data_IF_803344695015
#
_entry.id   IF_803344695015
#
_cell.length_a   1.000
_cell.length_b   1.000
_cell.length_c   1.000
_cell.angle_alpha   90.00
_cell.angle_beta   90.00
_cell.angle_gamma   90.00
#
_symmetry.space_group_name_H-M   'P 1'
#
loop_
_entity.id
_entity.type
_entity.pdbx_description
1 polymer ?
#
# COMPACT_ATOMS: atom_id res chain seq x y z
N UNK A 1 2.08 -10.38 8.94
CA UNK A 1 2.20 -9.20 9.26
C UNK A 1 2.21 -8.26 8.21
N UNK A 2 2.03 -6.88 8.65
CA UNK A 2 2.16 -5.54 7.63
C UNK A 2 3.40 -4.92 7.78
N UNK A 3 3.80 -4.38 6.82
CA UNK A 3 4.88 -2.82 6.18
C UNK A 3 4.66 -1.95 7.12
N UNK A 4 5.37 -1.42 8.23
CA UNK A 4 5.23 -0.05 8.62
C UNK A 4 5.90 1.12 8.12
N UNK A 5 6.65 0.63 7.33
CA UNK A 5 7.59 1.42 6.45
C UNK A 5 7.98 0.99 4.64
N UNK A 6 7.93 1.53 3.80
CA UNK A 6 8.67 0.90 2.43
C UNK A 6 9.60 0.01 2.46
N UNK A 7 9.55 -0.96 2.20
CA UNK A 7 10.74 -2.21 2.14
C UNK A 7 11.16 -2.65 0.61
N UNK A 8 12.29 -3.10 0.36
CA UNK A 8 12.43 -3.45 -0.91
C UNK A 8 12.66 -5.15 -0.30
N UNK A 9 11.90 -5.80 -1.88
CA UNK A 9 11.83 -7.12 -1.67
C UNK A 9 12.43 -7.68 -3.31
N UNK A 10 13.04 -8.58 -3.36
CA UNK A 10 13.77 -8.74 -5.22
C UNK A 10 12.92 -10.27 -5.48
N UNK A 11 12.96 -10.86 -6.73
CA UNK A 11 12.99 -12.24 -7.16
C UNK A 11 14.21 -12.49 -8.08
N UNK A 12 14.06 -13.08 -8.79
CA UNK A 12 15.06 -13.77 -9.94
C UNK A 12 15.34 -12.46 -10.37
N UNK A 13 14.36 -11.89 -11.20
CA UNK A 13 14.18 -10.97 -12.78
C UNK A 13 13.83 -9.88 -12.01
N UNK A 14 13.29 -9.03 -10.65
CA UNK A 14 13.42 -7.98 -10.48
C UNK A 14 13.41 -7.42 -8.96
N UNK A 15 13.43 -6.14 -8.77
CA UNK A 15 13.51 -5.78 -7.81
C UNK A 15 12.32 -5.05 -7.62
N UNK A 16 11.50 -4.78 -6.37
CA UNK A 16 10.66 -3.68 -6.39
C UNK A 16 10.56 -3.45 -4.68
N UNK A 17 9.85 -2.33 -4.93
CA UNK A 17 9.34 -1.64 -3.43
C UNK A 17 7.93 -1.61 -3.16
N UNK A 18 7.57 -2.26 -1.76
CA UNK A 18 6.94 -2.63 -1.47
C UNK A 18 6.39 -1.58 -0.08
N UNK A 19 5.06 -0.95 -0.51
CA UNK A 19 4.87 0.24 0.24
C UNK A 19 4.37 -0.24 2.01
N UNK A 20 4.17 0.68 2.83
CA UNK A 20 3.63 0.86 4.12
C UNK A 20 1.71 0.16 4.00
N UNK A 21 1.18 -0.62 5.02
CA UNK A 21 0.13 -0.92 4.86
C UNK A 21 0.14 -2.54 4.66
N UNK A 22 0.98 -2.92 3.37
CA UNK A 22 0.86 -3.73 2.80
C UNK A 22 0.86 -5.20 3.85
N UNK A 23 0.07 -6.42 3.64
CA UNK A 23 0.00 -7.54 4.62
C UNK A 23 1.28 -8.72 3.58
N UNK A 24 2.04 -9.11 4.36
CA UNK A 24 2.90 -9.89 4.07
C UNK A 24 3.07 -11.31 4.85
N UNK A 25 3.60 -12.08 4.52
CA UNK A 25 3.91 -13.56 5.15
C UNK A 25 5.67 -13.40 5.98
N UNK A 26 5.80 -13.18 7.11
CA UNK A 26 6.64 -13.16 7.67
C UNK A 26 7.41 -14.04 8.46
N UNK A 27 8.56 -14.62 8.52
CA UNK A 27 9.16 -15.39 9.43
C UNK A 27 10.29 -15.06 10.08
N UNK A 28 9.89 -14.82 11.80
CA UNK A 28 10.93 -14.31 12.48
C UNK A 28 12.51 -14.79 12.67
N UNK A 29 13.36 -14.06 12.67
CA UNK A 29 14.74 -14.70 12.56
C UNK A 29 15.15 -14.00 13.81
N UNK A 30 16.36 -13.83 14.27
CA UNK A 30 17.19 -13.91 15.03
C UNK A 30 17.62 -12.00 14.92
N UNK A 31 17.97 -11.78 13.43
CA UNK A 31 18.45 -10.73 12.91
C UNK A 31 16.89 -9.75 12.33
N UNK A 32 15.85 -10.18 12.21
CA UNK A 32 14.58 -9.90 11.89
C UNK A 32 13.35 -10.64 11.35
N UNK A 33 12.72 -10.21 9.91
CA UNK A 33 12.26 -11.61 9.06
C UNK A 33 12.49 -11.67 8.35
N UNK A 34 12.51 -12.74 7.83
CA UNK A 34 12.45 -13.28 6.46
C UNK A 34 10.99 -13.04 5.76
N UNK A 35 10.76 -12.62 4.84
CA UNK A 35 9.33 -12.37 4.12
C UNK A 35 9.48 -12.82 3.02
N UNK A 36 7.66 -12.87 2.37
CA UNK A 36 7.52 -13.35 0.66
C UNK A 36 6.18 -12.35 1.01
N UNK A 37 5.85 -12.46 -0.38
CA UNK A 37 4.87 -11.11 -0.81
C UNK A 37 4.64 -11.83 -2.35
N UNK A 38 3.52 -12.81 -2.50
CA UNK A 38 2.51 -13.30 -3.70
C UNK A 38 1.70 -11.97 -4.17
N UNK A 39 2.07 -11.98 -5.33
CA UNK A 39 1.38 -10.60 -5.92
C UNK A 39 1.04 -10.54 -7.24
N UNK A 40 0.07 -10.27 -7.90
CA UNK A 40 -0.24 -9.60 -9.70
C UNK A 40 1.10 -8.55 -10.03
N UNK A 41 1.51 -8.93 -10.86
CA UNK A 41 2.03 -7.75 -11.91
C UNK A 41 1.75 -7.17 -12.85
N UNK A 42 1.05 -5.92 -13.03
CA UNK A 42 0.51 -5.11 -14.38
C UNK A 42 1.50 -5.04 -15.02
N UNK A 43 1.10 -4.85 -16.58
CA UNK A 43 1.70 -3.91 -17.51
C UNK A 43 2.89 -2.40 -17.54
N UNK A 44 2.34 -1.57 -16.40
CA UNK A 44 2.94 -0.91 -15.72
C UNK A 44 4.32 -1.12 -14.58
N UNK A 45 3.87 -2.30 -14.17
CA UNK A 45 4.89 -2.71 -12.97
C UNK A 45 4.44 -2.20 -11.55
N UNK A 46 2.95 -1.97 -11.62
CA UNK A 46 2.54 -2.16 -9.99
C UNK A 46 2.19 -3.16 -9.61
N UNK A 47 2.62 -3.55 -8.45
CA UNK A 47 2.12 -4.63 -7.56
C UNK A 47 1.17 -4.99 -6.67
N UNK A 48 0.10 -5.39 -6.98
CA UNK A 48 -1.32 -5.51 -6.66
C UNK A 48 -1.23 -7.35 -5.45
N UNK A 49 -2.18 -6.98 -4.26
CA UNK A 49 -2.17 -7.85 -3.48
C UNK A 49 -3.47 -8.57 -4.29
N UNK A 50 -4.44 -7.67 -4.47
CA UNK A 50 -5.90 -8.00 -4.99
C UNK A 50 -6.20 -7.54 -6.43
N UNK A 51 -6.10 -7.55 -7.75
CA UNK A 51 -6.28 -6.81 -8.75
C UNK A 51 -7.82 -6.33 -8.93
N UNK A 52 -8.60 -6.80 -8.14
CA UNK A 52 -9.93 -6.88 -8.71
C UNK A 52 -10.51 -5.06 -7.79
N UNK A 53 -9.93 -5.57 -6.17
CA UNK A 53 -10.16 -4.50 -5.49
C UNK A 53 -9.06 -3.04 -5.54
N UNK A 54 -8.21 -3.75 -6.56
CA UNK A 54 -7.34 -2.26 -6.57
C UNK A 54 -6.34 -2.25 -5.30
N UNK A 55 -6.33 -3.32 -4.88
CA UNK A 55 -5.08 -3.35 -3.20
C UNK A 55 -3.30 -3.30 -4.00
N UNK A 56 -3.06 -1.90 -4.36
CA UNK A 56 -1.97 -1.90 -4.29
C UNK A 56 -0.78 -1.72 -3.21
N UNK A 57 0.07 -3.11 -3.70
CA UNK A 57 1.55 -3.48 -2.24
C UNK A 57 2.40 -2.65 -2.77
N UNK A 58 3.19 -2.26 -4.09
CA UNK A 58 4.11 -1.92 -4.47
C UNK A 58 4.18 -1.23 -6.03
N UNK A 59 5.31 -1.04 -6.71
CA UNK A 59 6.53 -1.17 -8.13
C UNK A 59 7.33 -2.16 -8.02
N UNK A 60 7.65 -2.15 -9.45
CA UNK A 60 8.47 -2.50 -9.56
C UNK A 60 10.20 -1.63 -9.67
N UNK A 61 10.79 -1.62 -8.93
CA UNK A 61 12.03 -0.64 -8.89
C UNK A 61 13.05 -1.04 -10.25
N UNK A 62 13.90 -2.00 -10.59
CA UNK A 62 14.28 -2.53 -11.45
C UNK A 62 14.42 -3.99 -11.82
N UNK A 63 14.76 -4.33 -12.98
CA UNK A 63 14.91 -5.74 -14.00
C UNK A 63 13.80 -5.67 -14.82
N UNK A 64 13.52 -7.31 -15.07
CA UNK A 64 12.77 -7.21 -16.15
C UNK A 64 11.51 -7.28 -15.21
N UNK A 65 10.13 -7.14 -16.29
CA UNK A 65 8.94 -7.12 -15.70
C UNK A 65 8.33 -8.14 -15.89
N UNK A 66 8.06 -8.98 -14.65
CA UNK A 66 7.22 -9.77 -14.98
C UNK A 66 5.61 -10.14 -14.96
N UNK A 67 5.08 -9.79 -16.15
CA UNK A 67 3.68 -9.55 -17.11
C UNK A 67 2.91 -10.68 -16.17
N UNK A 68 1.62 -10.57 -16.08
CA UNK A 68 0.25 -11.14 -16.06
C UNK A 68 0.80 -12.84 -15.18
N UNK A 69 1.51 -13.21 -14.51
CA UNK A 69 1.43 -14.38 -13.63
C UNK A 69 1.57 -13.85 -12.06
N UNK A 70 0.32 -14.34 -11.36
CA UNK A 70 1.36 -14.36 -9.65
C UNK A 70 2.41 -14.62 -9.70
N UNK A 71 3.37 -13.47 -9.17
CA UNK A 71 5.01 -14.03 -8.99
C UNK A 71 5.04 -13.46 -7.18
N UNK A 72 6.26 -13.69 -6.98
CA UNK A 72 6.72 -13.75 -5.41
C UNK A 72 7.55 -13.13 -5.32
N UNK A 73 8.34 -12.21 -4.42
CA UNK A 73 8.70 -11.65 -4.10
C UNK A 73 9.23 -11.94 -2.77
N UNK A 74 10.51 -12.03 -2.10
CA UNK A 74 11.10 -12.93 -0.88
C UNK A 74 12.59 -11.48 -0.40
N UNK A 75 12.65 -11.12 0.75
CA UNK A 75 13.77 -10.35 1.27
C UNK A 75 13.64 -10.77 2.98
N UNK A 76 14.92 -10.30 3.38
CA UNK A 76 14.89 -10.16 4.73
C UNK A 76 14.78 -8.84 5.06
N UNK A 77 13.84 -8.33 6.31
CA UNK A 77 13.81 -7.05 6.81
C UNK A 77 13.91 -6.87 8.15
N UNK A 78 13.90 -5.79 8.76
CA UNK A 78 14.11 -5.35 10.06
C UNK A 78 12.95 -5.48 11.21
N UNK A 79 13.46 -5.68 12.15
CA UNK A 79 12.20 -5.98 13.02
C UNK A 79 10.93 -4.89 13.22
N UNK A 80 11.36 -3.39 12.32
CA UNK A 80 10.95 -2.04 13.00
C UNK A 80 10.34 -2.03 11.67
N UNK A 81 10.69 -2.31 10.48
CA UNK A 81 9.80 -2.47 8.97
C UNK A 81 8.48 -3.24 9.32
N UNK A 82 8.29 -3.96 10.15
CA UNK A 82 6.63 -4.44 10.26
C UNK A 82 5.77 -4.64 11.72
N UNK A 83 4.97 -4.53 11.25
CA UNK A 83 3.66 -4.64 12.48
C UNK A 83 2.95 -5.73 12.65
N UNK A 84 2.30 -6.53 13.85
CA UNK A 84 0.77 -6.73 13.86
C UNK A 84 -0.55 -6.35 13.82
N UNK A 85 0.10 -4.42 14.10
CA UNK A 85 -1.52 -3.57 13.82
C UNK A 85 -1.31 -2.97 12.56
N UNK A 86 -2.39 -3.12 11.61
CA UNK A 86 -2.64 -2.69 11.03
C UNK A 86 -2.78 -0.88 11.01
N UNK A 87 -3.46 -1.09 11.86
CA UNK A 87 -3.72 0.85 12.27
C UNK A 87 -1.57 1.59 12.44
N UNK A 88 -1.15 1.15 12.98
CA UNK A 88 0.12 1.40 13.34
C UNK A 88 0.84 1.49 12.00
N UNK A 89 0.79 0.36 11.25
CA UNK A 89 0.88 0.88 9.94
C UNK A 89 0.59 1.65 8.54
N UNK A 90 -0.80 1.85 9.04
CA UNK A 90 -1.48 3.22 8.29
C UNK A 90 -1.21 4.15 8.99
N UNK A 91 -0.64 4.72 9.96
CA UNK A 91 -0.54 5.78 10.90
C UNK A 91 -0.07 7.01 9.92
N UNK A 92 1.02 7.00 9.37
CA UNK A 92 1.45 7.81 7.93
C UNK A 92 0.70 8.14 7.43
N UNK A 93 -0.07 7.48 6.44
CA UNK A 93 -1.08 7.79 5.80
C UNK A 93 -2.32 8.28 5.94
N UNK A 94 -3.10 8.00 6.97
CA UNK A 94 -3.67 8.53 8.00
C UNK A 94 -3.84 9.91 8.23
N UNK A 95 -2.36 10.38 8.98
CA UNK A 95 -2.03 11.49 9.35
C UNK A 95 -1.77 12.57 7.72
N UNK A 96 -1.61 11.86 6.96
CA UNK A 96 -1.34 12.72 5.87
C UNK A 96 -3.09 12.42 5.12
N UNK A 97 -3.55 11.90 5.47
CA UNK A 97 -5.61 11.80 4.90
C UNK A 97 -5.75 13.04 5.96
N UNK A 98 -5.77 12.78 7.38
CA UNK A 98 -6.12 13.89 8.16
C UNK A 98 -5.93 15.56 7.39
N UNK A 99 -4.25 15.71 7.19
CA UNK A 99 -3.96 16.64 7.11
C UNK A 99 -4.67 17.50 5.75
N UNK A 100 -4.57 16.78 4.66
CA UNK A 100 -5.01 16.88 3.32
C UNK A 100 -6.43 17.35 3.08
N UNK A 101 -7.25 16.40 3.59
CA UNK A 101 -8.81 16.06 3.41
C UNK A 101 -9.44 17.14 4.39
N UNK A 102 -8.64 17.29 5.63
CA UNK A 102 -9.37 18.24 6.35
C UNK A 102 -9.06 20.11 6.20
N UNK A 103 -8.19 20.47 5.18
CA UNK A 103 -7.75 21.60 4.89
C UNK A 103 -9.15 21.98 4.59
N UNK A 104 -10.00 22.21 3.48
CA UNK A 104 -10.88 22.81 3.23
C UNK A 104 -12.26 22.58 3.83
N UNK A 105 -12.26 21.22 4.25
CA UNK A 105 -14.07 21.15 4.86
C UNK A 105 -13.77 19.70 5.81
N UNK A 106 -14.50 19.20 6.59
CA UNK A 106 -14.62 18.06 7.53
C UNK A 106 -13.96 17.12 7.06
N UNK A 107 -12.74 16.28 7.30
CA UNK A 107 -12.79 15.40 6.22
C UNK A 107 -13.95 14.17 6.95
N UNK A 108 -13.88 13.53 5.55
CA UNK A 108 -14.56 12.88 5.36
C UNK A 108 -14.79 10.94 6.26
N UNK A 109 -15.27 10.46 6.82
CA UNK A 109 -15.03 9.42 7.51
C UNK A 109 -14.51 8.55 6.20
N UNK A 110 -12.79 7.56 6.30
CA UNK A 110 -11.98 6.95 5.71
C UNK A 110 -13.06 5.64 5.31
N UNK A 111 -13.68 5.45 5.67
CA UNK A 111 -14.53 3.90 5.52
C UNK A 111 -15.95 3.74 5.31
N UNK A 112 -16.48 5.65 4.90
CA UNK A 112 -17.69 5.76 4.40
C UNK A 112 -18.44 5.41 3.13
N UNK A 113 -17.31 5.40 2.23
CA UNK A 113 -17.24 4.77 0.59
C UNK A 113 -16.46 3.73 0.25
N UNK A 114 -17.21 2.77 -0.89
CA UNK A 114 -16.42 1.56 -1.49
C UNK A 114 -15.55 2.55 -2.51
N UNK A 115 -14.05 1.35 -2.49
CA UNK A 115 -13.12 1.64 -3.30
C UNK A 115 -13.46 2.79 -4.66
N UNK A 116 -14.34 2.26 -5.20
CA UNK A 116 -14.41 2.57 -6.88
C UNK A 116 -15.42 4.07 -6.16
N UNK A 117 -16.27 4.27 -5.59
CA UNK A 117 -16.65 5.81 -5.03
C UNK A 117 -15.22 6.72 -4.69
N UNK A 118 -14.51 5.74 -3.62
CA UNK A 118 -13.29 6.93 -2.71
C UNK A 118 -13.08 7.33 -3.77
N UNK A 119 -12.37 6.17 -5.00
CA UNK A 119 -11.60 6.64 -6.18
C UNK A 119 -11.84 7.57 -7.47
N UNK A 120 -13.51 7.96 -7.52
CA UNK A 120 -13.75 8.65 -8.10
C UNK A 120 -14.11 10.17 -7.18
N UNK A 121 -14.34 10.09 -6.26
CA UNK A 121 -13.88 11.75 -5.37
C UNK A 121 -12.34 12.27 -5.44
N UNK A 122 -11.53 11.29 -5.23
CA UNK A 122 -10.31 11.18 -4.97
C UNK A 122 -10.20 11.92 -6.59
N UNK A 123 -10.21 11.38 -7.81
CA UNK A 123 -9.65 12.06 -8.93
C UNK A 123 -10.69 13.46 -9.08
N UNK A 124 -11.29 13.59 -8.49
CA UNK A 124 -11.85 15.09 -8.65
C UNK A 124 -11.27 16.42 -7.36
N UNK A 125 -10.88 15.43 -6.03
CA UNK A 125 -10.05 16.36 -5.45
C UNK A 125 -8.65 16.49 -5.56
N UNK A 126 -8.09 15.43 -6.26
CA UNK A 126 -6.60 16.08 -6.50
C UNK A 126 -5.84 16.87 -7.03
N UNK A 127 -6.67 17.55 -7.65
CA UNK A 127 -6.29 18.63 -8.37
C UNK A 127 -6.88 20.02 -7.50
N UNK A 128 -8.09 19.97 -6.86
CA UNK A 128 -8.74 21.19 -6.51
C UNK A 128 -7.76 21.07 -5.04
N UNK A 129 -7.74 19.82 -4.30
CA UNK A 129 -6.82 20.19 -2.50
C UNK A 129 -5.03 20.08 -3.13
N UNK A 130 -4.67 20.24 -4.19
CA UNK A 130 -3.34 20.66 -4.85
C UNK A 130 -2.18 19.20 -4.49
N UNK A 131 -3.06 17.84 -4.44
CA UNK A 131 -2.54 16.80 -4.52
C UNK A 131 -1.47 16.56 -5.03
N UNK A 132 -0.15 16.38 -4.66
CA UNK A 132 1.05 15.41 -5.85
C UNK A 132 0.44 14.22 -5.99
N UNK A 133 1.26 13.40 -7.38
CA UNK A 133 1.26 12.49 -7.33
C UNK A 133 1.12 11.14 -6.11
N UNK A 134 2.11 11.04 -5.50
CA UNK A 134 3.23 10.50 -4.60
C UNK A 134 1.61 10.72 -3.36
N UNK A 135 1.58 11.72 -2.72
CA UNK A 135 -0.03 11.94 -2.00
C UNK A 135 -1.38 11.19 -2.14
N UNK A 136 -1.68 11.89 -3.79
CA UNK A 136 -2.95 11.62 -4.06
C UNK A 136 -3.02 9.73 -3.97
N UNK A 137 -1.62 8.84 -4.26
CA UNK A 137 -1.59 7.66 -4.27
C UNK A 137 -1.97 6.98 -3.06
N UNK A 138 -0.92 7.49 -2.38
CA UNK A 138 -0.79 7.15 -0.86
C UNK A 138 -2.47 7.23 0.04
N UNK A 139 -2.82 8.31 -0.20
CA UNK A 139 -4.13 8.35 -0.07
C UNK A 139 -5.24 7.74 -0.56
N UNK A 140 -5.18 7.61 -1.37
CA UNK A 140 -6.12 6.33 -2.00
C UNK A 140 -5.59 4.52 -1.72
N UNK A 141 -4.54 4.08 -1.57
CA UNK A 141 -4.25 2.99 -0.75
C UNK A 141 -4.45 2.25 0.42
N UNK A 142 -4.19 4.31 1.24
CA UNK A 142 -5.27 4.06 2.79
C UNK A 142 -6.17 3.96 2.71
N UNK A 143 -7.39 4.61 1.82
CA UNK A 143 -9.23 4.30 1.72
C UNK A 143 -9.01 2.88 1.33
N UNK A 144 -8.20 2.15 0.32
CA UNK A 144 -8.28 0.80 -0.03
C UNK A 144 -8.22 -0.08 0.80
N UNK A 145 -7.27 -0.06 1.65
CA UNK A 145 -6.55 -1.02 2.74
C UNK A 145 -7.48 -1.00 3.72
N UNK A 146 -8.22 0.32 4.16
CA UNK A 146 -9.59 0.48 5.20
C UNK A 146 -10.72 -0.35 5.21
N UNK A 147 -11.08 -0.10 3.78
CA UNK A 147 -12.35 -0.88 3.09
C UNK A 147 -11.99 -2.77 3.16
N UNK A 148 -10.59 -2.87 2.33
CA UNK A 148 -10.56 -4.27 2.59
C UNK A 148 -10.31 -5.25 3.26
N UNK A 149 -9.68 -4.80 4.12
CA UNK A 149 -9.72 -5.31 5.56
C UNK A 149 -10.62 -5.05 6.54
N UNK A 150 -11.77 -4.08 6.36
CA UNK A 150 -12.78 -3.68 7.19
C UNK A 150 -12.16 -2.88 8.46
N UNK A 151 -11.38 -2.50 8.48
CA UNK A 151 -10.24 -1.44 9.53
C UNK A 151 -11.81 -0.63 10.01
N UNK A 152 -12.53 -0.67 10.57
CA UNK A 152 -13.29 0.60 11.90
C UNK A 152 -12.06 0.91 12.75
N UNK A 153 -12.41 2.12 13.05
CA UNK A 153 -11.69 3.26 14.22
C UNK A 153 -12.51 2.81 15.42
#
# INVERSE_FOLDING_TARGET
>A
MFTSSPIQLSNYSAEAIVYDGTLIEAVKTENGFNVKLSVWVNEQGELYIDPKNKLLAGHILSGENVYNAKTEFVGTVDKESLTADIRKALAPAENLYYERCGTCHRAFDPVKYTNTRWLAVMQSMKSQAGLSEDEYKQIVRYQHILTYYEVSY
#
